data_IF_239768424237
#
_entry.id   IF_239768424237
#
_cell.length_a   1.000
_cell.length_b   1.000
_cell.length_c   1.000
_cell.angle_alpha   90.00
_cell.angle_beta   90.00
_cell.angle_gamma   90.00
#
_symmetry.space_group_name_H-M   'P 1'
#
loop_
_entity.id
_entity.type
_entity.pdbx_description
1 polymer ?
#
# COMPACT_ATOMS: atom_id res chain seq x y z
N UNK A 1 16.60 20.83 1.29
CA UNK A 1 14.87 19.73 0.50
C UNK A 1 15.42 18.27 0.42
N UNK A 2 14.80 17.60 1.04
CA UNK A 2 14.83 16.18 1.26
C UNK A 2 14.17 15.78 -0.33
N UNK A 3 14.73 14.55 -0.24
CA UNK A 3 13.98 13.88 -1.80
C UNK A 3 12.63 13.15 -1.11
N UNK A 4 11.71 13.46 -2.07
CA UNK A 4 9.85 13.39 -1.84
C UNK A 4 10.02 11.74 -1.47
N UNK A 5 9.33 11.05 -0.55
CA UNK A 5 9.04 9.82 -0.31
C UNK A 5 7.92 9.37 -1.70
N UNK A 6 8.49 7.81 -1.84
CA UNK A 6 7.64 7.57 -2.78
C UNK A 6 6.45 7.43 -3.04
N UNK A 7 5.52 7.97 -2.45
CA UNK A 7 3.85 7.64 -2.21
C UNK A 7 3.35 9.37 -2.28
N UNK A 8 4.78 10.29 -1.87
CA UNK A 8 4.15 11.67 -2.41
C UNK A 8 4.27 11.89 -3.76
N UNK A 9 5.90 11.58 -4.56
CA UNK A 9 6.21 11.11 -6.07
C UNK A 9 5.04 10.62 -6.68
N UNK A 10 4.22 9.87 -6.47
CA UNK A 10 2.88 8.80 -7.12
C UNK A 10 1.93 10.02 -6.89
N UNK A 11 1.72 10.65 -5.77
CA UNK A 11 0.30 11.53 -5.67
C UNK A 11 0.69 12.99 -6.54
N UNK A 12 2.31 13.32 -6.94
CA UNK A 12 2.21 14.30 -7.71
C UNK A 12 1.85 13.91 -8.89
N UNK A 13 2.51 12.72 -9.45
CA UNK A 13 2.41 12.16 -11.19
C UNK A 13 1.04 11.72 -11.28
N UNK A 14 0.27 11.49 -10.39
CA UNK A 14 -1.45 10.44 -10.72
C UNK A 14 -2.25 11.38 -10.13
N UNK A 15 -3.11 12.26 -10.91
CA UNK A 15 -4.25 12.55 -10.47
C UNK A 15 -5.68 11.61 -10.33
N UNK A 16 -5.53 10.54 -11.30
CA UNK A 16 -6.48 9.15 -10.49
C UNK A 16 -5.81 8.58 -9.28
N UNK A 17 -4.41 8.10 -9.13
CA UNK A 17 -4.08 8.12 -7.71
C UNK A 17 -4.20 8.92 -6.36
N UNK A 18 -4.36 10.39 -6.88
CA UNK A 18 -5.16 11.23 -5.57
C UNK A 18 -6.75 10.89 -5.40
N UNK A 19 -7.45 10.69 -6.33
CA UNK A 19 -8.60 10.38 -6.32
C UNK A 19 -9.07 8.89 -5.85
N UNK A 20 -8.08 8.08 -6.51
CA UNK A 20 -8.39 6.79 -5.48
C UNK A 20 -8.23 7.06 -3.93
N UNK A 21 -6.99 7.58 -3.95
CA UNK A 21 -6.82 7.38 -2.35
C UNK A 21 -8.36 8.19 -1.03
N UNK A 22 -8.96 8.67 -2.02
CA UNK A 22 -10.45 9.55 -1.47
C UNK A 22 -11.34 8.64 -1.31
N UNK A 23 -11.25 7.83 -2.43
CA UNK A 23 -12.57 6.30 -2.08
C UNK A 23 -12.71 6.07 -0.90
N UNK A 24 -13.90 5.67 -0.49
CA UNK A 24 -14.36 5.36 0.85
C UNK A 24 -14.53 3.77 0.80
N UNK A 25 -14.78 3.65 -0.69
CA UNK A 25 -14.96 1.72 -0.62
C UNK A 25 -14.25 1.58 -1.93
N UNK A 26 -13.90 0.29 -2.49
CA UNK A 26 -13.61 0.17 -3.31
C UNK A 26 -14.72 0.28 -4.70
N UNK A 27 -13.88 0.11 -6.09
CA UNK A 27 -15.05 0.31 -7.26
C UNK A 27 -15.63 -0.37 -7.50
N UNK A 28 -17.21 -0.68 -8.11
CA UNK A 28 -17.62 -2.15 -8.42
C UNK A 28 -16.78 -2.77 -9.52
N UNK A 29 -16.77 -2.01 -10.94
CA UNK A 29 -15.86 -2.60 -11.84
C UNK A 29 -14.31 -2.54 -11.29
N UNK A 30 -13.41 -2.84 -10.09
CA UNK A 30 -12.57 -3.07 -9.74
C UNK A 30 -11.93 -4.52 -10.35
N UNK A 31 -10.98 -4.68 -10.87
CA UNK A 31 -10.30 -6.04 -11.48
C UNK A 31 -9.81 -7.00 -10.30
N UNK A 32 -10.22 -8.25 -10.60
CA UNK A 32 -8.95 -8.78 -9.51
C UNK A 32 -7.67 -8.42 -9.58
N UNK A 33 -6.41 -8.73 -8.46
CA UNK A 33 -5.35 -8.95 -8.66
C UNK A 33 -4.91 -9.37 -10.16
N UNK A 34 -3.75 -9.28 -10.87
CA UNK A 34 -3.13 -9.71 -11.73
C UNK A 34 -2.13 -10.71 -10.98
N UNK A 35 -1.81 -12.03 -11.80
CA UNK A 35 -1.07 -13.42 -10.64
C UNK A 35 0.29 -13.25 -12.03
N UNK A 36 1.43 -12.95 -11.22
CA UNK A 36 2.69 -13.23 -12.10
C UNK A 36 2.92 -14.77 -12.32
N UNK A 37 3.89 -15.09 -13.28
CA UNK A 37 4.27 -15.88 -13.69
C UNK A 37 5.00 -17.26 -12.87
N UNK A 38 5.26 -16.73 -11.50
CA UNK A 38 5.24 -17.24 -10.21
C UNK A 38 3.93 -17.90 -9.42
N UNK A 39 3.08 -17.90 -10.10
CA UNK A 39 1.75 -17.30 -9.14
C UNK A 39 1.22 -16.77 -8.34
N UNK A 40 2.61 -15.52 -7.87
CA UNK A 40 2.13 -14.42 -7.34
C UNK A 40 0.66 -13.18 -7.28
N UNK A 41 0.45 -13.55 -6.42
CA UNK A 41 -0.30 -11.72 -6.76
C UNK A 41 0.61 -10.58 -6.72
N UNK A 42 0.44 -9.64 -7.82
CA UNK A 42 1.00 -8.31 -7.88
C UNK A 42 0.00 -7.44 -7.29
N UNK A 43 0.67 -6.67 -6.37
CA UNK A 43 -0.19 -5.44 -5.51
C UNK A 43 0.84 -4.49 -6.89
N UNK A 44 -0.59 -3.58 -7.17
CA UNK A 44 0.27 -1.85 -7.83
C UNK A 44 0.63 -1.21 -6.58
N UNK A 45 1.62 -0.20 -7.51
CA UNK A 45 2.62 0.64 -6.55
C UNK A 45 1.18 1.44 -5.83
N UNK A 46 1.26 1.93 -4.16
CA UNK A 46 0.48 2.74 -3.35
C UNK A 46 -0.65 1.89 -3.62
N UNK A 47 -1.56 0.99 -3.50
CA UNK A 47 -2.57 0.53 -3.76
C UNK A 47 -2.83 0.21 -1.99
N UNK A 48 -4.36 0.35 -1.69
CA UNK A 48 -4.72 0.43 -0.70
C UNK A 48 -5.56 -0.37 -0.46
N UNK A 49 -6.57 -0.78 -1.42
CA UNK A 49 -7.88 -1.87 -1.42
C UNK A 49 -7.80 -3.33 -1.61
N UNK A 50 -8.03 -4.06 -0.77
CA UNK A 50 -7.96 -5.66 -1.09
C UNK A 50 -8.69 -5.88 -2.47
N UNK A 51 -8.00 -6.44 -3.18
CA UNK A 51 -9.24 -6.78 -4.44
C UNK A 51 -8.79 -8.67 -4.77
N UNK A 52 -8.84 -9.48 -3.46
CA UNK A 52 -8.81 -10.63 -3.65
C UNK A 52 -10.01 -11.07 -3.82
N UNK A 53 -10.22 -12.22 -4.91
CA UNK A 53 -11.43 -12.76 -5.05
C UNK A 53 -11.97 -13.65 -3.96
N UNK A 54 -13.06 -13.65 -3.01
CA UNK A 54 -13.91 -14.64 -2.06
C UNK A 54 -14.33 -15.43 -2.71
N UNK A 55 -14.33 -16.40 -1.96
CA UNK A 55 -15.44 -17.65 -2.21
C UNK A 55 -16.78 -17.46 -2.87
N UNK A 56 -17.75 -16.31 -2.41
CA UNK A 56 -18.64 -15.83 -2.52
C UNK A 56 -18.95 -14.92 -4.28
N UNK A 57 -17.56 -14.95 -4.45
CA UNK A 57 -17.48 -14.37 -6.04
C UNK A 57 -17.17 -12.78 -6.20
N UNK A 58 -17.51 -12.22 -5.10
CA UNK A 58 -16.67 -11.05 -4.53
C UNK A 58 -15.26 -10.69 -4.48
N UNK A 59 -15.24 -9.49 -4.82
CA UNK A 59 -13.71 -9.01 -4.45
C UNK A 59 -14.06 -8.41 -2.96
N UNK A 60 -12.90 -8.65 -1.87
CA UNK A 60 -12.57 -8.47 -0.43
C UNK A 60 -12.89 -7.03 0.01
N UNK A 61 -12.69 -5.91 -1.06
CA UNK A 61 -12.56 -4.16 -1.06
C UNK A 61 -11.95 -3.93 0.40
N UNK A 62 -11.69 -4.41 1.47
CA UNK A 62 -10.96 -3.62 2.99
C UNK A 62 -9.89 -2.74 2.35
N UNK A 63 -10.31 -1.68 2.48
CA UNK A 63 -9.10 -0.47 2.45
C UNK A 63 -8.18 -0.48 3.74
N UNK A 64 -6.82 -0.77 3.43
CA UNK A 64 -5.63 -0.14 4.02
C UNK A 64 -5.16 0.72 3.57
N UNK A 65 -4.08 1.08 5.00
CA UNK A 65 -3.58 2.39 5.00
C UNK A 65 -2.67 2.62 4.45
N UNK A 66 -1.91 1.75 4.30
CA UNK A 66 -0.17 1.30 3.83
C UNK A 66 -0.13 -0.63 3.10
N UNK A 67 0.89 -0.14 1.62
CA UNK A 67 1.52 -1.20 1.08
C UNK A 67 1.94 -2.52 1.95
N UNK A 68 1.88 -2.56 3.56
CA UNK A 68 2.40 -3.53 3.70
C UNK A 68 1.37 -4.25 4.75
N UNK A 69 0.58 -2.99 5.37
CA UNK A 69 -0.83 -3.47 5.82
C UNK A 69 -1.69 -4.35 4.86
N UNK A 70 -1.72 -3.92 3.69
CA UNK A 70 -2.87 -4.61 2.87
C UNK A 70 -2.46 -5.70 1.93
N UNK A 71 -0.26 -5.75 2.33
CA UNK A 71 0.32 -7.28 2.20
C UNK A 71 0.18 -8.29 3.17
N UNK A 72 0.45 -7.75 4.56
CA UNK A 72 -0.32 -8.50 5.74
C UNK A 72 -1.66 -9.10 5.71
N UNK A 73 -2.44 -8.41 5.28
CA UNK A 73 -3.94 -8.66 4.97
C UNK A 73 -4.27 -9.87 3.83
N UNK A 74 -3.14 -9.74 3.11
CA UNK A 74 -3.61 -10.46 1.77
C UNK A 74 -3.04 -11.85 2.06
N UNK A 75 -2.13 -11.79 2.95
CA UNK A 75 -1.23 -13.25 3.68
C UNK A 75 -1.95 -13.94 4.53
N UNK A 76 -2.21 -13.53 5.71
CA UNK A 76 -3.25 -13.44 7.13
C UNK A 76 -4.72 -13.75 6.97
N UNK A 77 -5.66 -12.97 6.26
CA UNK A 77 -7.01 -13.48 5.88
C UNK A 77 -7.39 -14.13 4.74
N UNK A 78 -6.58 -13.80 3.28
CA UNK A 78 -6.74 -14.97 2.20
C UNK A 78 -5.84 -15.69 1.52
N UNK A 79 -4.82 -15.87 2.48
CA UNK A 79 -3.89 -17.07 2.77
C UNK A 79 -3.15 -17.34 1.44
N UNK A 80 -2.85 -16.21 0.73
CA UNK A 80 -2.48 -15.76 -0.73
C UNK A 80 -1.40 -15.48 -0.44
N UNK A 81 -0.43 -15.79 -1.42
CA UNK A 81 1.17 -15.18 -1.21
C UNK A 81 0.82 -14.10 -2.41
N UNK A 82 2.39 -13.02 -1.73
CA UNK A 82 2.38 -11.85 -2.75
C UNK A 82 3.63 -11.17 -3.27
N UNK A 83 3.84 -10.82 -4.42
CA UNK A 83 4.86 -10.81 -4.86
C UNK A 83 5.55 -9.40 -3.77
N UNK A 84 6.56 -9.92 -3.31
CA UNK A 84 7.47 -8.80 -2.83
C UNK A 84 7.34 -7.72 -3.45
N UNK A 85 7.59 -6.28 -3.51
CA UNK A 85 8.08 -5.23 -4.79
C UNK A 85 9.99 -5.35 -4.56
N UNK A 86 10.06 -4.75 -5.87
CA UNK A 86 11.71 -5.16 -5.96
C UNK A 86 12.07 -3.93 -5.38
N UNK A 87 12.82 -3.80 -4.48
CA UNK A 87 13.11 -2.64 -3.77
C UNK A 87 14.47 -1.89 -4.73
N UNK A 88 14.53 -2.28 -5.58
CA UNK A 88 15.32 -1.51 -7.19
C UNK A 88 14.20 -1.05 -7.59
N UNK A 89 13.28 -1.28 -8.19
CA UNK A 89 12.29 -0.40 -8.48
C UNK A 89 12.26 0.81 -7.95
N UNK A 90 12.84 1.97 -8.55
CA UNK A 90 12.34 3.16 -7.97
C UNK A 90 11.39 3.50 -8.92
N UNK A 91 10.50 4.37 -8.27
CA UNK A 91 9.39 5.16 -8.54
C UNK A 91 10.32 6.10 -9.76
N UNK A 92 10.85 5.05 -11.23
CA UNK A 92 10.84 6.17 -12.20
C UNK A 92 9.83 6.78 -12.79
N UNK A 93 9.55 7.52 -13.65
CA UNK A 93 8.59 8.16 -14.48
C UNK A 93 7.75 7.15 -15.62
N UNK A 94 8.35 5.83 -15.45
CA UNK A 94 7.93 4.72 -16.55
C UNK A 94 6.45 3.92 -15.54
N UNK A 95 7.21 3.67 -14.24
CA UNK A 95 6.35 3.47 -13.13
C UNK A 95 5.39 3.90 -12.57
N UNK A 96 5.71 5.29 -12.39
CA UNK A 96 4.36 6.34 -12.18
C UNK A 96 3.39 6.40 -13.26
N UNK A 97 3.93 6.36 -14.80
CA UNK A 97 2.78 6.42 -15.48
C UNK A 97 2.31 4.95 -15.64
N UNK A 98 2.75 3.99 -15.69
CA UNK A 98 1.48 2.68 -15.59
C UNK A 98 0.34 2.73 -14.48
N UNK A 99 0.88 3.59 -13.11
CA UNK A 99 0.65 3.65 -12.38
C UNK A 99 -0.55 4.31 -12.67
N UNK A 100 -0.46 5.61 -12.98
CA UNK A 100 -1.75 6.38 -13.72
C UNK A 100 -3.02 5.77 -13.98
N UNK A 101 -2.00 5.51 -15.37
CA UNK A 101 -2.99 4.07 -16.36
C UNK A 101 -3.64 2.83 -15.29
N UNK A 102 -3.40 2.83 -14.88
CA UNK A 102 -4.20 1.68 -13.65
C UNK A 102 -5.11 2.21 -13.10
N UNK A 103 -4.96 3.06 -12.06
CA UNK A 103 -5.91 4.35 -11.18
C UNK A 103 -6.94 5.01 -12.65
N UNK A 104 -6.53 5.42 -13.56
CA UNK A 104 -7.28 5.87 -14.34
C UNK A 104 -8.73 4.93 -15.04
N UNK A 105 -7.91 3.62 -14.93
CA UNK A 105 -8.73 2.86 -15.76
C UNK A 105 -9.62 2.46 -14.74
N UNK A 106 -9.06 2.03 -13.04
CA UNK A 106 -9.64 1.40 -12.12
C UNK A 106 -11.00 2.45 -11.79
N UNK A 107 -10.91 3.79 -11.75
CA UNK A 107 -11.86 4.73 -11.74
C UNK A 107 -12.83 4.80 -12.67
N UNK A 108 -12.42 4.55 -14.18
CA UNK A 108 -13.50 4.94 -15.02
C UNK A 108 -14.76 4.32 -14.69
N UNK A 109 -16.17 5.06 -14.98
CA UNK A 109 -17.26 4.40 -14.64
C UNK A 109 -17.77 4.85 -13.28
N UNK A 110 -17.02 5.39 -12.21
CA UNK A 110 -17.13 5.53 -10.73
C UNK A 110 -17.67 6.69 -10.69
N UNK A 111 -18.53 7.05 -10.61
CA UNK A 111 -19.05 8.94 -10.02
C UNK A 111 -18.31 9.08 -8.69
N UNK A 112 -16.93 9.70 -8.97
CA UNK A 112 -16.54 10.13 -7.48
C UNK A 112 -17.76 11.56 -7.23
N UNK A 113 -18.31 11.82 -5.99
CA UNK A 113 -19.23 12.43 -5.81
C UNK A 113 -18.22 14.23 -5.66
N UNK A 114 -18.97 14.81 -6.61
CA UNK A 114 -18.30 15.78 -6.83
C UNK A 114 -18.05 16.86 -5.89
N UNK A 115 -18.05 16.98 -4.66
CA UNK A 115 -18.08 17.98 -3.42
C UNK A 115 -16.93 18.12 -3.21
N UNK A 116 -15.49 18.06 -4.24
CA UNK A 116 -14.25 18.50 -3.48
C UNK A 116 -13.56 19.27 -5.01
N UNK A 117 -14.27 19.75 -6.14
CA UNK A 117 -13.85 20.23 -7.75
C UNK A 117 -14.05 21.61 -7.24
N UNK A 118 -14.55 22.56 -6.03
CA UNK A 118 -14.81 23.79 -4.96
C UNK A 118 -13.89 23.97 -4.52
N UNK A 119 -12.83 23.64 -3.84
CA UNK A 119 -11.92 24.35 -2.59
C UNK A 119 -10.64 24.46 -3.17
N UNK A 120 -10.19 24.15 -4.06
CA UNK A 120 -8.72 24.61 -4.37
C UNK A 120 -8.84 25.63 -5.52
N UNK A 121 -9.89 26.25 -6.20
CA UNK A 121 -10.09 27.21 -7.58
C UNK A 121 -9.96 28.60 -7.10
N UNK A 122 -10.51 28.50 -4.95
CA UNK A 122 -10.79 30.35 -4.94
C UNK A 122 -9.48 30.79 -4.03
N UNK A 123 -8.66 30.27 -3.64
CA UNK A 123 -7.29 30.92 -2.55
C UNK A 123 -6.33 30.66 -3.35
N UNK A 124 -6.56 31.20 -5.37
CA UNK A 124 -5.56 31.75 -6.13
C UNK A 124 -5.26 32.81 -6.77
N UNK A 125 -6.41 34.21 -6.13
CA UNK A 125 -6.58 35.14 -6.98
C UNK A 125 -7.49 36.20 -5.80
N UNK A 126 -6.40 36.51 -4.72
CA UNK A 126 -6.21 38.17 -4.84
C UNK A 126 -5.07 38.10 -3.79
N UNK A 127 -3.60 38.92 -4.31
CA UNK A 127 -3.09 39.69 -2.92
C UNK A 127 -1.42 40.30 -4.44
N UNK A 128 -1.14 41.14 -4.61
CA UNK A 128 -0.17 41.83 -4.97
C UNK A 128 1.37 41.94 -4.06
N UNK A 129 2.05 41.34 -4.60
CA UNK A 129 3.56 41.61 -3.90
C UNK A 129 3.87 43.22 -3.17
N UNK A 130 3.42 42.78 -1.41
CA UNK A 130 4.65 43.88 -0.97
C UNK A 130 5.88 43.78 -0.92
N UNK A 131 6.98 44.24 -1.33
CA UNK A 131 8.09 44.96 -1.45
C UNK A 131 8.35 45.33 0.21
N UNK A 132 9.34 44.24 0.67
CA UNK A 132 10.02 44.89 2.22
C UNK A 132 11.48 45.72 1.77
N UNK A 133 11.09 47.28 1.75
CA UNK A 133 12.27 47.79 1.87
C UNK A 133 12.61 47.67 3.68
N UNK A 134 13.72 46.90 3.86
CA UNK A 134 14.67 47.63 4.97
C UNK A 134 14.75 48.77 5.35
N UNK A 135 14.47 49.40 6.14
CA UNK A 135 15.17 50.70 6.74
C UNK A 135 15.60 50.19 8.13
N UNK A 136 16.81 50.15 8.32
CA UNK A 136 17.78 50.01 10.11
C UNK A 136 17.25 51.11 10.31
N UNK A 137 17.34 51.51 11.56
CA UNK A 137 17.40 52.23 12.43
C UNK A 137 18.14 51.68 13.72
N UNK A 138 19.82 52.23 13.93
CA UNK A 138 20.14 52.04 15.36
C UNK A 138 20.08 53.20 16.26
N UNK A 139 19.07 52.63 17.24
CA UNK A 139 19.59 53.47 19.01
C UNK A 139 19.06 51.98 19.66
N UNK A 140 21.02 52.45 19.90
CA UNK A 140 21.12 51.85 21.17
C UNK A 140 20.42 52.53 22.85
N UNK A 141 20.11 52.04 23.80
CA UNK A 141 20.99 52.31 24.97
C UNK A 141 19.83 51.53 26.46
N UNK A 142 20.50 51.14 26.55
CA UNK A 142 21.04 50.43 28.17
C UNK A 142 19.55 50.76 29.63
N UNK A 143 19.29 49.66 30.18
CA UNK A 143 19.30 49.62 31.18
C UNK A 143 18.77 48.02 31.80
N UNK A 144 19.85 47.71 32.26
CA UNK A 144 19.95 46.63 33.73
C UNK A 144 19.41 47.10 35.12
N UNK A 145 19.35 46.38 35.98
CA UNK A 145 18.64 44.87 36.20
C UNK A 145 17.76 44.98 37.53
N UNK A 146 17.47 43.99 37.77
CA UNK A 146 17.61 43.17 39.25
C UNK A 146 17.02 42.24 40.01
N UNK A 147 17.40 41.01 40.11
CA UNK A 147 17.73 40.00 41.60
C UNK A 147 16.32 39.19 41.30
N UNK A 148 16.88 37.73 41.80
CA UNK A 148 16.53 36.70 42.31
C UNK A 148 15.60 36.35 42.53
N UNK A 149 14.99 34.75 43.13
CA UNK A 149 15.57 33.91 43.51
C UNK A 149 14.97 32.57 42.94
N UNK A 150 15.73 31.53 43.38
CA UNK A 150 15.56 29.42 44.02
C UNK A 150 14.54 28.87 43.81
N UNK A 151 14.92 27.40 43.02
CA UNK A 151 14.03 26.57 42.63
C UNK A 151 13.33 26.04 43.84
N UNK A 152 12.70 24.61 44.10
CA UNK A 152 13.74 23.07 43.72
C UNK A 152 13.57 22.64 42.80
N UNK A 153 13.84 21.51 43.01
CA UNK A 153 14.08 20.04 41.91
C UNK A 153 12.81 19.07 41.98
N UNK A 154 12.98 18.02 41.73
CA UNK A 154 13.17 16.95 41.29
C UNK A 154 11.29 15.82 41.32
N UNK A 155 10.69 14.63 40.97
CA UNK A 155 12.08 13.86 40.38
C UNK A 155 11.70 13.05 39.03
N UNK A 156 12.52 12.35 38.66
CA UNK A 156 12.20 11.28 37.69
C UNK A 156 12.09 9.80 38.40
N UNK A 157 11.10 9.59 37.82
CA UNK A 157 10.77 8.32 37.39
C UNK A 157 11.31 7.29 36.70
N UNK A 158 12.22 5.99 37.43
CA UNK A 158 13.15 4.86 37.01
C UNK A 158 12.10 4.24 36.69
N UNK A 159 12.65 2.89 35.93
CA UNK A 159 12.31 1.61 35.86
C UNK A 159 10.95 1.32 35.24
N UNK A 160 11.04 -0.06 34.90
CA UNK A 160 11.90 -0.97 34.69
C UNK A 160 12.57 -2.05 33.14
N UNK A 161 13.42 -2.69 32.86
CA UNK A 161 13.97 -3.49 32.30
C UNK A 161 12.80 -5.48 32.27
N UNK A 162 12.70 -5.34 31.44
CA UNK A 162 11.98 -6.65 31.05
C UNK A 162 12.79 -7.76 30.43
N UNK A 163 13.57 -8.31 30.97
CA UNK A 163 13.89 -9.48 30.31
C UNK A 163 13.03 -10.97 30.46
N UNK A 164 12.58 -11.39 28.99
CA UNK A 164 12.12 -12.83 28.95
C UNK A 164 12.64 -13.11 27.56
N UNK A 165 13.14 -14.41 27.31
CA UNK A 165 12.78 -15.59 27.48
C UNK A 165 12.27 -16.11 25.85
N UNK A 166 12.88 -16.82 25.40
CA UNK A 166 13.05 -17.99 24.60
C UNK A 166 11.97 -18.37 23.67
N UNK A 167 11.52 -18.01 22.43
CA UNK A 167 10.69 -17.90 21.62
C UNK A 167 11.50 -18.52 20.26
N UNK A 168 11.29 -19.36 20.16
CA UNK A 168 12.09 -19.97 18.79
C UNK A 168 11.56 -21.42 18.09
N UNK A 169 10.67 -22.34 18.90
CA UNK A 169 9.92 -23.36 18.46
C UNK A 169 8.44 -23.45 17.62
N UNK A 170 8.24 -22.12 17.45
CA UNK A 170 6.62 -22.50 16.97
C UNK A 170 6.78 -22.12 15.09
N UNK A 171 8.04 -20.71 15.18
CA UNK A 171 7.79 -20.79 13.53
C UNK A 171 8.49 -21.77 12.73
N UNK A 172 9.05 -22.55 13.20
CA UNK A 172 9.71 -23.78 12.12
C UNK A 172 8.30 -25.06 11.49
N UNK A 173 7.43 -25.24 12.70
CA UNK A 173 6.32 -26.14 12.46
C UNK A 173 5.36 -25.49 12.06
N UNK A 174 4.99 -24.22 11.45
CA UNK A 174 4.09 -23.54 10.64
C UNK A 174 5.00 -23.52 9.15
N UNK A 175 6.23 -23.19 8.98
CA UNK A 175 6.83 -23.21 7.79
C UNK A 175 7.02 -25.08 7.39
N UNK A 176 7.15 -26.17 7.96
CA UNK A 176 6.79 -27.30 7.57
C UNK A 176 5.40 -27.37 6.99
N UNK A 177 4.49 -27.21 7.89
CA UNK A 177 3.37 -26.94 7.55
C UNK A 177 2.50 -26.34 6.19
N UNK A 178 3.40 -25.36 5.80
CA UNK A 178 3.48 -24.27 4.78
C UNK A 178 3.71 -25.20 3.34
N UNK A 179 4.89 -25.91 3.22
CA UNK A 179 5.68 -26.89 3.13
C UNK A 179 4.52 -27.96 2.16
N UNK A 180 4.17 -28.76 2.83
CA UNK A 180 3.36 -30.14 3.08
C UNK A 180 2.12 -29.56 2.15
N UNK A 181 1.62 -27.99 2.52
CA UNK A 181 0.50 -28.11 1.63
C UNK A 181 0.70 -27.53 0.31
N UNK A 182 1.71 -27.08 0.44
CA UNK A 182 2.29 -27.13 -1.11
C UNK A 182 2.39 -28.14 -1.93
N UNK A 183 2.99 -29.16 -1.40
CA UNK A 183 3.00 -30.51 -2.04
C UNK A 183 1.99 -31.18 -2.48
N UNK A 184 1.24 -30.87 -1.27
CA UNK A 184 -0.39 -31.57 -1.15
C UNK A 184 -1.31 -30.93 -2.58
N UNK A 185 -0.64 -29.22 -3.08
CA UNK A 185 -1.02 -28.58 -4.27
C UNK A 185 -1.00 -29.27 -5.44
N UNK A 186 1.05 -29.02 -5.64
CA UNK A 186 1.27 -29.83 -6.44
C UNK A 186 0.51 -31.53 -6.89
N UNK A 187 0.25 -32.35 -6.28
CA UNK A 187 0.13 -33.46 -6.61
C UNK A 187 -1.17 -33.34 -6.65
N UNK A 188 -2.03 -32.31 -6.46
CA UNK A 188 -3.49 -32.10 -7.04
C UNK A 188 -3.56 -31.85 -8.46
N UNK A 189 -2.33 -30.76 -8.77
CA UNK A 189 -2.50 -30.49 -10.30
C UNK A 189 -2.29 -31.37 -10.95
N UNK A 190 -1.09 -32.67 -10.72
CA UNK A 190 -0.29 -32.76 -11.57
C UNK A 190 -1.78 -34.01 -11.34
N UNK A 191 -2.43 -35.14 -10.85
CA UNK A 191 -3.50 -35.65 -10.89
C UNK A 191 -4.36 -35.04 -11.86
N UNK A 192 -4.59 -33.91 -11.86
CA UNK A 192 -5.98 -33.34 -12.73
C UNK A 192 -5.51 -33.57 -13.87
N UNK A 193 -3.94 -33.29 -14.43
CA UNK A 193 -3.56 -33.55 -15.50
C UNK A 193 -3.27 -34.75 -16.36
N UNK A 194 -2.91 -35.74 -15.87
CA UNK A 194 -3.14 -37.25 -15.70
C UNK A 194 -4.44 -37.75 -15.91
N UNK A 195 -5.80 -37.01 -15.55
CA UNK A 195 -7.03 -37.49 -15.73
C UNK A 195 -7.37 -36.91 -16.89
N UNK A 196 -6.85 -35.57 -17.26
CA UNK A 196 -6.96 -35.08 -18.69
C UNK A 196 -6.43 -35.98 -19.80
N UNK A 197 -5.50 -35.92 -19.14
CA UNK A 197 -4.53 -36.63 -20.56
C UNK A 197 -5.52 -38.34 -20.66
N UNK A 198 -6.04 -39.30 -19.43
CA UNK A 198 -6.79 -40.23 -19.99
C UNK A 198 -8.23 -40.13 -20.73
N UNK A 199 -8.83 -38.97 -20.33
CA UNK A 199 -10.00 -38.20 -21.08
C UNK A 199 -9.68 -38.07 -22.37
N UNK A 200 -8.45 -37.20 -22.61
CA UNK A 200 -8.05 -36.99 -23.91
C UNK A 200 -8.13 -38.40 -25.22
N UNK A 201 -7.17 -39.08 -24.20
CA UNK A 201 -7.19 -40.86 -24.79
C UNK A 201 -8.17 -40.98 -25.24
N UNK A 202 -9.40 -41.23 -24.26
CA UNK A 202 -10.89 -41.94 -24.55
C UNK A 202 -11.13 -41.34 -25.89
N UNK A 203 -11.43 -39.79 -25.69
CA UNK A 203 -12.18 -39.59 -26.84
C UNK A 203 -11.24 -39.80 -28.20
N UNK A 204 -10.10 -39.74 -27.94
CA UNK A 204 -9.28 -39.81 -29.02
C UNK A 204 -9.67 -41.39 -30.03
N UNK A 205 -9.52 -42.23 -29.02
CA UNK A 205 -10.15 -43.27 -29.03
C UNK A 205 -11.65 -43.82 -29.93
N UNK A 206 -12.63 -43.21 -29.22
CA UNK A 206 -13.91 -43.27 -29.79
C UNK A 206 -14.60 -42.48 -31.23
N UNK A 207 -13.33 -41.55 -31.71
CA UNK A 207 -13.04 -40.52 -32.84
C UNK A 207 -12.23 -41.84 -33.90
N UNK A 208 -11.63 -42.66 -33.43
CA UNK A 208 -11.49 -43.65 -34.35
C UNK A 208 -12.17 -44.79 -34.91
N UNK A 209 -13.11 -44.89 -34.51
CA UNK A 209 -14.34 -45.73 -34.84
C UNK A 209 -15.42 -45.32 -35.42
#
# INVERSE_FOLDING_TARGET
MGQPGATERLQRASPSYCTYLKLKSLPQNAPEFDVDETGLLRLEVGEHFCRVKTADGGLCGAKLGRDYNLRSHVESVHQTATKKPDKRRYFDAAVLREAEVFYARLLEGHEVPEEHVRAENETARTSPPKRKSTVIDLTAEDANPNINSTGPSRPKKKRPNKSSTSVVPLQKEQELEFELRKIALQKKMHAAELRELELQRRLAALKKN
#
